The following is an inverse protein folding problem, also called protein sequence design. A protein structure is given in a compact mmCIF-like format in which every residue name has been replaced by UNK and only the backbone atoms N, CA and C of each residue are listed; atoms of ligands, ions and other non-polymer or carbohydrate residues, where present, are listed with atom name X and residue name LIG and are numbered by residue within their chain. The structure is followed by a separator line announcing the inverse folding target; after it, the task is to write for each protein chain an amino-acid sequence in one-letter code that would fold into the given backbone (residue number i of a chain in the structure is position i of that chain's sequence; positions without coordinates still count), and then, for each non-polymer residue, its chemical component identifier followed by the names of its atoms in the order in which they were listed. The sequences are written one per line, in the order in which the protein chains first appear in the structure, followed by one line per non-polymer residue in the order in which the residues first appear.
data_IF_522600457488
#
_entry.id   IF_522600457488
#
_cell.length_a   1.000
_cell.length_b   1.000
_cell.length_c   1.000
_cell.angle_alpha   90.00
_cell.angle_beta   90.00
_cell.angle_gamma   90.00
#
_symmetry.space_group_name_H-M   'P 1'
#
loop_
_entity.id
_entity.type
_entity.pdbx_description
1 polymer ?
#
# COMPACT_ATOMS: atom_id res chain seq x y z
N UNK A 1 20.36 -0.13 -3.64
CA UNK A 1 19.05 1.01 -3.39
C UNK A 1 18.01 0.63 -2.20
N UNK A 2 18.24 1.08 -0.59
CA UNK A 2 18.09 0.41 0.40
C UNK A 2 16.02 0.33 0.17
N UNK A 3 15.46 -0.25 0.58
CA UNK A 3 14.47 -0.52 0.13
C UNK A 3 13.37 -0.90 1.45
N UNK A 4 12.58 0.66 2.21
CA UNK A 4 11.51 0.53 2.91
C UNK A 4 10.69 -0.36 3.39
N UNK A 5 10.37 -0.78 4.41
CA UNK A 5 8.82 -1.74 4.21
C UNK A 5 8.06 -1.57 4.90
N UNK A 6 6.87 -0.80 4.18
CA UNK A 6 5.83 -0.42 5.42
C UNK A 6 4.49 -0.62 5.26
N UNK A 7 4.10 -0.86 6.30
CA UNK A 7 2.27 -1.72 6.11
C UNK A 7 1.42 -0.63 6.77
N UNK A 8 0.24 -0.80 6.28
CA UNK A 8 -0.64 -0.16 5.92
C UNK A 8 -1.87 -0.84 6.33
N UNK A 9 -2.54 -0.59 7.93
CA UNK A 9 -3.86 -1.20 7.73
C UNK A 9 -4.99 -0.30 7.28
N UNK A 10 -5.49 -0.84 5.85
CA UNK A 10 -6.52 -0.36 4.85
C UNK A 10 -8.28 -1.06 4.82
N UNK A 11 -9.29 -0.27 5.34
CA UNK A 11 -10.82 -0.31 5.01
C UNK A 11 -10.51 -1.26 3.68
N UNK A 12 -11.14 -2.50 3.35
CA UNK A 12 -11.28 -3.22 1.87
C UNK A 12 -12.35 -4.22 2.50
N UNK A 13 -13.42 -3.77 1.41
CA UNK A 13 -15.24 -4.70 1.59
C UNK A 13 -14.97 -6.14 0.67
N UNK A 14 -14.05 -6.02 0.10
CA UNK A 14 -14.21 -6.71 -1.21
C UNK A 14 -12.73 -6.75 -2.15
N UNK A 15 -12.58 -7.77 -3.36
CA UNK A 15 -11.61 -7.86 -3.94
C UNK A 15 -11.39 -7.16 -5.11
N UNK A 16 -12.55 -6.48 -4.64
CA UNK A 16 -11.87 -4.91 -6.23
C UNK A 16 -11.26 -4.01 -5.08
N UNK A 17 -11.50 -4.08 -4.00
CA UNK A 17 -11.08 -2.72 -3.21
C UNK A 17 -9.73 -3.12 -2.90
N UNK A 18 -8.96 -4.62 -2.68
CA UNK A 18 -7.62 -4.58 -2.52
C UNK A 18 -6.95 -4.88 -4.07
N UNK A 19 -7.65 -4.85 -5.24
CA UNK A 19 -7.15 -4.74 -6.82
C UNK A 19 -6.77 -3.31 -6.95
N UNK A 20 -7.74 -2.39 -6.50
CA UNK A 20 -7.34 -0.73 -6.57
C UNK A 20 -6.49 -0.41 -5.93
N UNK A 21 -6.03 -0.76 -4.95
CA UNK A 21 -4.74 -0.39 -3.86
C UNK A 21 -3.84 -1.33 -4.89
N UNK A 22 -3.99 -2.27 -5.07
CA UNK A 22 -2.87 -3.11 -6.29
C UNK A 22 -2.47 -2.24 -7.11
N UNK A 23 -3.58 -2.04 -8.42
CA UNK A 23 -3.67 -0.86 -9.43
C UNK A 23 -2.54 0.05 -9.45
N UNK A 24 -2.60 0.93 -8.01
CA UNK A 24 -2.27 2.45 -7.57
C UNK A 24 -0.88 2.33 -7.40
N UNK A 25 -0.53 1.21 -6.50
CA UNK A 25 1.16 1.15 -5.89
C UNK A 25 1.82 0.56 -7.15
N UNK A 26 1.49 -0.67 -8.00
CA UNK A 26 2.36 -1.46 -9.21
C UNK A 26 3.10 -0.55 -10.32
N UNK A 27 1.90 0.98 -10.61
CA UNK A 27 2.41 2.25 -11.30
C UNK A 27 3.21 3.15 -10.82
N UNK A 28 3.83 2.63 -9.72
CA UNK A 28 5.12 3.80 -8.85
C UNK A 28 6.32 2.74 -9.19
N UNK A 29 6.29 1.28 -10.23
CA UNK A 29 7.34 0.49 -10.75
C UNK A 29 8.32 1.60 -11.57
N UNK A 30 9.60 1.31 -11.47
CA UNK A 30 10.60 0.02 -10.32
C UNK A 30 10.46 1.05 -8.99
N UNK A 31 10.19 1.40 -8.35
CA UNK A 31 10.48 2.55 -7.23
C UNK A 31 9.52 1.47 -6.11
N UNK A 32 8.42 0.91 -6.34
CA UNK A 32 7.71 0.03 -5.85
C UNK A 32 8.16 -1.33 -5.93
N UNK A 33 8.76 -2.27 -5.67
CA UNK A 33 9.23 -3.38 -5.87
C UNK A 33 8.38 -4.51 -5.05
N UNK A 34 7.93 -4.68 -4.39
CA UNK A 34 7.06 -5.43 -3.76
C UNK A 34 5.73 -5.08 -3.08
N UNK A 35 4.66 -5.47 -3.38
CA UNK A 35 3.15 -5.00 -2.34
C UNK A 35 2.63 -6.49 -2.35
N UNK A 36 2.51 -6.70 -1.20
CA UNK A 36 1.19 -8.03 -0.55
C UNK A 36 0.33 -7.08 -0.15
N UNK A 37 -1.19 -7.71 -0.23
CA UNK A 37 -2.17 -7.41 0.29
C UNK A 37 -2.65 -8.37 0.41
N UNK A 38 -3.56 -8.35 2.02
CA UNK A 38 -4.32 -9.58 2.83
C UNK A 38 -5.53 -8.32 2.83
N UNK A 39 -6.21 -9.06 2.39
CA UNK A 39 -8.10 -8.87 2.53
C UNK A 39 -8.64 -9.41 3.80
N UNK A 40 -8.17 -10.02 4.46
CA UNK A 40 -8.52 -11.04 5.36
C UNK A 40 -7.83 -10.41 6.34
N UNK A 41 -6.04 -10.04 6.49
CA UNK A 41 -6.24 -8.91 7.96
C UNK A 41 -5.90 -7.56 7.87
N UNK A 42 -6.64 -7.28 6.42
CA UNK A 42 -6.90 -5.45 5.73
C UNK A 42 -5.30 -4.85 6.00
N UNK A 43 -4.40 -5.64 5.77
CA UNK A 43 -2.98 -5.20 5.42
C UNK A 43 -2.88 -4.91 4.14
N UNK A 44 -1.99 -3.79 4.29
CA UNK A 44 -1.23 -3.37 2.66
C UNK A 44 0.52 -3.76 2.71
N UNK A 45 1.11 -4.34 2.74
CA UNK A 45 2.33 -4.42 2.88
C UNK A 45 3.22 -4.06 1.35
N UNK A 46 4.17 -2.48 1.86
CA UNK A 46 4.42 -2.47 0.41
C UNK A 46 6.22 -2.01 0.73
N UNK A 47 7.21 -2.69 -0.38
CA UNK A 47 8.48 -2.80 -0.31
C UNK A 47 9.23 -0.96 -1.01
N UNK A 48 9.66 -0.15 -0.92
CA UNK A 48 9.63 0.75 -1.63
C UNK A 48 10.78 1.87 -1.32
N UNK A 49 11.74 2.28 -2.29
CA UNK A 49 12.33 3.52 -2.03
C UNK A 49 11.94 4.74 -2.06
N UNK A 50 10.09 5.45 -1.97
CA UNK A 50 9.69 6.28 -2.11
C UNK A 50 9.58 6.39 -0.77
N UNK A 51 9.79 7.76 -0.29
CA UNK A 51 8.89 7.95 0.93
C UNK A 51 7.97 7.90 1.72
N UNK A 52 7.69 7.15 2.51
CA UNK A 52 6.46 7.13 3.46
C UNK A 52 4.83 7.71 3.16
N UNK A 53 5.63 8.82 3.79
CA UNK A 53 3.87 9.80 2.84
C UNK A 53 3.57 10.04 1.28
N UNK A 54 4.21 9.35 0.14
CA UNK A 54 4.54 8.94 -1.10
C UNK A 54 3.53 8.07 -1.08
N UNK A 55 3.83 6.99 -0.55
CA UNK A 55 3.18 5.61 -0.36
C UNK A 55 1.50 6.02 0.10
N UNK A 56 1.63 6.46 1.31
CA UNK A 56 0.41 6.92 1.88
C UNK A 56 -0.61 7.50 0.90
N UNK A 57 -0.01 8.71 0.47
CA UNK A 57 -1.02 9.25 -0.33
C UNK A 57 -1.67 8.79 -2.01
N UNK A 58 -1.03 7.47 -2.02
CA UNK A 58 -1.10 6.94 -3.35
C UNK A 58 -2.21 5.92 -3.26
N UNK A 59 -2.25 5.68 -1.55
CA UNK A 59 -3.59 4.46 -1.21
C UNK A 59 -4.97 5.39 -0.77
N UNK A 60 -4.69 6.60 -0.12
CA UNK A 60 -5.58 7.78 0.01
C UNK A 60 -6.25 7.67 -1.30
N UNK A 61 -5.92 8.53 -1.75
CA UNK A 61 -6.09 8.53 -3.42
C UNK A 61 -7.12 7.19 -4.29
N UNK A 62 -7.37 6.26 -3.61
CA UNK A 62 -8.80 4.63 -3.94
C UNK A 62 -9.37 5.18 -3.17
N UNK A 63 -9.43 6.30 -2.13
CA UNK A 63 -10.42 6.46 -1.28
C UNK A 63 -10.94 5.68 -0.24
N UNK A 64 -9.82 4.94 -0.11
CA UNK A 64 -10.09 3.52 1.32
C UNK A 64 -9.92 4.59 2.47
N UNK A 65 -10.47 3.99 3.16
CA UNK A 65 -9.85 4.45 4.78
C UNK A 65 -8.95 3.49 5.43
N UNK A 66 -7.87 4.58 5.87
CA UNK A 66 -6.48 3.88 6.10
C UNK A 66 -6.29 4.41 7.86
N UNK A 67 -6.29 3.44 8.13
CA UNK A 67 -6.73 3.21 9.95
C UNK A 67 -5.52 3.19 10.68
N UNK A 68 -4.27 3.18 10.49
CA UNK A 68 -2.83 3.33 10.47
C UNK A 68 -1.64 2.54 9.23
N UNK A 69 -0.82 3.48 9.38
CA UNK A 69 0.57 2.94 9.09
C UNK A 69 1.76 2.94 9.81
N UNK A 70 2.65 2.23 9.35
CA UNK A 70 3.98 2.12 10.59
C UNK A 70 5.33 1.71 9.52
N UNK A 71 6.36 2.50 9.44
CA UNK A 71 7.89 2.01 9.08
C UNK A 71 8.27 0.57 9.86
N UNK A 72 8.45 -0.82 8.77
CA UNK A 72 9.05 -1.86 9.92
C UNK A 72 10.52 -1.89 9.30
#
# INVERSE_FOLDING_TARGET
MSTNHYQFNVVMSCQGCSNAINKVLTKLQPEVSKVDISLEKQTVDVYSSLPYETILEKIKKTGKEVKSGNTL
#
